data_IF_744683002432
#
_entry.id   IF_744683002432
#
_cell.length_a   1.000
_cell.length_b   1.000
_cell.length_c   1.000
_cell.angle_alpha   90.00
_cell.angle_beta   90.00
_cell.angle_gamma   90.00
#
_symmetry.space_group_name_H-M   'P 1'
#
loop_
_entity.id
_entity.type
_entity.pdbx_description
1 polymer ?
#
# COMPACT_ATOMS: atom_id res chain seq x y z
N UNK A 1 -10.29 -16.15 -10.81
CA UNK A 1 -9.02 -16.53 -9.85
C UNK A 1 -9.57 -15.74 -8.32
N UNK A 2 -9.59 -16.40 -7.45
CA UNK A 2 -10.17 -15.54 -5.89
C UNK A 2 -9.34 -15.34 -5.47
N UNK A 3 -9.40 -13.86 -4.33
CA UNK A 3 -8.32 -13.11 -3.57
C UNK A 3 -8.13 -14.55 -2.52
N UNK A 4 -7.09 -15.04 -1.70
CA UNK A 4 -7.16 -15.11 -0.43
C UNK A 4 -5.92 -14.40 0.24
N UNK A 5 -6.21 -14.86 1.51
CA UNK A 5 -5.20 -13.81 2.76
C UNK A 5 -3.85 -14.01 2.21
N UNK A 6 -3.49 -15.25 1.74
CA UNK A 6 -1.62 -15.45 1.07
C UNK A 6 -1.90 -14.41 0.09
N UNK A 7 -2.62 -14.64 -0.60
CA UNK A 7 -2.44 -13.32 -1.72
C UNK A 7 -2.26 -11.78 -1.29
N UNK A 8 -3.00 -11.17 0.03
CA UNK A 8 -2.54 -10.15 0.44
C UNK A 8 -0.93 -9.80 1.24
N UNK A 9 -0.57 -10.54 1.48
CA UNK A 9 1.08 -10.79 2.32
C UNK A 9 1.77 -10.91 1.12
N UNK A 10 1.47 -11.69 -0.44
CA UNK A 10 2.45 -11.61 -1.62
C UNK A 10 2.20 -10.56 -2.39
N UNK A 11 1.13 -9.65 -1.96
CA UNK A 11 0.67 -8.04 -3.07
C UNK A 11 1.21 -7.45 -2.41
N UNK A 12 1.56 -7.34 -0.90
CA UNK A 12 2.35 -6.61 0.03
C UNK A 12 3.87 -6.69 0.34
N UNK A 13 4.66 -7.87 -0.30
CA UNK A 13 5.65 -7.71 -0.32
C UNK A 13 6.19 -7.45 -1.64
N UNK A 14 5.08 -7.76 -2.20
CA UNK A 14 5.70 -7.43 -3.84
C UNK A 14 5.94 -5.61 -4.09
N UNK A 15 4.83 -4.97 -3.09
CA UNK A 15 5.07 -3.63 -3.06
C UNK A 15 6.11 -3.05 -1.94
N UNK A 16 6.70 -3.91 -1.23
CA UNK A 16 7.89 -3.34 -0.58
C UNK A 16 8.74 -3.39 -1.80
N UNK A 17 8.84 -4.50 -2.04
CA UNK A 17 10.40 -4.51 -3.62
C UNK A 17 10.04 -3.72 -4.09
N UNK A 18 8.93 -3.07 -4.65
CA UNK A 18 8.57 -2.27 -5.67
C UNK A 18 9.41 -1.17 -5.59
N UNK A 19 8.38 -0.50 -3.91
CA UNK A 19 9.11 0.79 -3.02
C UNK A 19 10.44 0.62 -3.06
N UNK A 20 11.76 -0.31 -2.95
CA UNK A 20 13.09 -0.07 -2.63
C UNK A 20 13.70 -0.03 -4.17
N UNK A 21 12.70 -0.34 -5.28
CA UNK A 21 13.31 -0.10 -6.65
C UNK A 21 12.94 1.57 -6.87
N UNK A 22 11.99 1.97 -6.49
CA UNK A 22 11.51 3.41 -7.14
C UNK A 22 13.00 4.19 -6.16
N UNK A 23 12.68 3.63 -4.78
CA UNK A 23 13.95 4.88 -4.19
C UNK A 23 15.18 4.84 -4.79
N UNK A 24 15.58 3.36 -5.60
CA UNK A 24 16.70 4.08 -6.37
C UNK A 24 16.40 4.45 -7.63
N UNK A 25 15.16 4.08 -8.21
CA UNK A 25 15.49 5.67 -10.26
C UNK A 25 15.25 6.43 -9.34
N UNK A 26 14.53 7.18 -7.62
CA UNK A 26 14.62 8.26 -7.85
C UNK A 26 15.79 8.78 -7.44
N UNK A 27 16.49 8.13 -6.91
CA UNK A 27 17.95 8.49 -6.55
C UNK A 27 18.65 8.60 -8.31
N UNK A 28 18.55 7.86 -9.02
CA UNK A 28 19.47 7.87 -10.11
C UNK A 28 18.84 8.87 -11.37
N UNK A 29 17.36 9.16 -11.16
CA UNK A 29 16.82 9.73 -11.86
C UNK A 29 16.61 11.70 -11.50
N UNK A 30 17.26 11.91 -10.53
CA UNK A 30 17.19 13.01 -9.50
C UNK A 30 15.19 13.14 -9.97
N UNK A 31 14.70 12.40 -9.37
CA UNK A 31 12.89 12.62 -9.68
C UNK A 31 12.39 11.77 -8.17
N UNK A 32 11.06 12.33 -7.45
CA UNK A 32 10.69 12.26 -6.70
C UNK A 32 9.34 11.69 -6.97
N UNK A 33 9.25 10.25 -7.61
CA UNK A 33 7.79 9.69 -7.71
C UNK A 33 7.50 9.24 -6.04
N UNK A 34 5.84 9.00 -5.63
CA UNK A 34 5.85 8.47 -4.45
C UNK A 34 6.10 9.67 -3.36
N UNK A 35 7.01 10.42 -3.44
CA UNK A 35 6.91 11.33 -2.60
C UNK A 35 8.19 10.72 -1.53
N UNK A 36 8.97 9.75 -2.24
CA UNK A 36 9.97 9.09 -1.30
C UNK A 36 11.30 9.38 -1.06
N UNK A 37 11.50 10.73 -1.84
CA UNK A 37 12.78 11.32 -1.08
C UNK A 37 12.65 12.57 -0.18
N UNK A 38 11.43 13.51 -0.33
CA UNK A 38 11.21 14.11 0.02
C UNK A 38 9.02 14.65 -0.41
N UNK A 39 8.52 15.29 0.92
CA UNK A 39 7.34 15.57 0.99
C UNK A 39 7.22 16.66 -0.59
N UNK A 40 6.08 16.75 -0.66
CA UNK A 40 5.97 17.35 -1.37
C UNK A 40 5.98 18.87 -0.97
N UNK A 41 5.97 20.09 -2.61
CA UNK A 41 6.39 21.63 -1.91
C UNK A 41 4.92 22.26 -0.88
N UNK A 42 3.70 21.85 -1.60
CA UNK A 42 2.11 22.23 -1.28
C UNK A 42 1.97 21.62 0.64
N UNK A 43 0.89 22.21 1.61
CA UNK A 43 0.13 21.21 1.97
C UNK A 43 0.23 19.88 1.45
N UNK A 44 0.03 18.64 2.43
CA UNK A 44 -0.36 17.34 2.39
C UNK A 44 -0.60 16.88 3.67
N UNK A 45 -1.20 15.72 3.58
CA UNK A 45 -1.61 14.77 4.41
C UNK A 45 -0.26 14.34 4.95
N UNK A 46 0.73 14.20 4.70
CA UNK A 46 2.27 13.49 4.70
C UNK A 46 2.90 14.59 6.21
N UNK A 47 2.41 15.77 6.29
CA UNK A 47 3.09 16.87 6.55
C UNK A 47 2.73 16.59 8.53
N UNK A 48 1.69 15.92 8.70
CA UNK A 48 1.01 15.08 10.17
C UNK A 48 2.14 13.85 10.20
N UNK A 49 2.83 13.01 9.52
CA UNK A 49 3.43 11.36 9.45
C UNK A 49 5.07 12.28 9.81
N UNK A 50 5.28 12.55 10.46
CA UNK A 50 6.65 13.09 10.84
C UNK A 50 8.07 13.09 9.46
N UNK A 51 9.25 13.56 9.88
CA UNK A 51 9.66 14.00 8.99
C UNK A 51 10.43 12.71 8.16
N UNK A 52 11.15 12.47 7.25
CA UNK A 52 11.42 12.10 6.25
C UNK A 52 12.47 11.05 7.11
N UNK A 53 12.51 9.70 7.32
CA UNK A 53 11.85 8.71 6.32
C UNK A 53 10.62 8.23 7.04
N UNK A 54 10.58 8.84 8.42
CA UNK A 54 9.36 8.22 9.16
C UNK A 54 7.85 8.30 8.43
N UNK A 55 7.53 9.15 7.39
CA UNK A 55 6.15 9.05 6.97
C UNK A 55 5.89 8.52 5.81
N UNK A 56 7.20 7.50 5.55
CA UNK A 56 7.11 6.71 4.64
C UNK A 56 6.41 5.38 5.17
N UNK A 57 7.16 5.03 6.61
CA UNK A 57 6.92 4.00 7.11
C UNK A 57 5.41 3.99 7.70
N UNK A 58 4.57 5.41 8.25
CA UNK A 58 3.39 5.24 8.34
C UNK A 58 2.24 5.22 7.81
N UNK A 59 2.79 5.24 6.04
CA UNK A 59 2.49 5.43 5.02
C UNK A 59 1.81 3.74 4.94
N UNK A 60 3.07 3.13 4.90
CA UNK A 60 3.23 1.91 4.42
C UNK A 60 2.19 1.05 6.06
N UNK A 61 2.27 1.15 7.02
CA UNK A 61 1.67 0.51 7.77
C UNK A 61 0.01 0.64 7.55
N UNK A 62 -0.52 2.52 7.14
CA UNK A 62 -1.72 2.59 6.66
C UNK A 62 -1.95 1.41 5.24
N UNK A 63 -1.01 1.24 4.55
CA UNK A 63 -1.50 0.26 3.25
C UNK A 63 -2.32 -1.14 3.67
N UNK A 64 -1.57 -1.52 4.89
CA UNK A 64 -1.98 -2.92 5.67
C UNK A 64 -3.59 -3.13 5.65
N UNK A 65 -4.55 -2.12 6.50
CA UNK A 65 -5.66 -2.21 6.68
C UNK A 65 -6.24 -2.26 5.47
N UNK A 66 -5.47 -0.95 4.15
CA UNK A 66 -6.08 -1.02 3.31
C UNK A 66 -6.24 -2.59 2.29
N UNK A 67 -5.50 -3.05 2.01
CA UNK A 67 -5.16 -4.20 1.59
C UNK A 67 -6.39 -5.47 2.23
N UNK A 68 -6.26 -5.15 3.62
CA UNK A 68 -7.34 -5.74 4.26
C UNK A 68 -8.87 -5.45 4.04
N UNK A 69 -9.19 -4.49 3.88
CA UNK A 69 -10.68 -3.81 3.71
C UNK A 69 -11.04 -4.24 2.18
N UNK A 70 -9.62 -3.87 0.76
CA UNK A 70 -9.70 -4.68 -0.51
C UNK A 70 -10.60 -6.06 -0.20
N UNK A 71 -9.66 -7.18 0.63
CA UNK A 71 -9.95 -8.93 0.29
C UNK A 71 -11.06 -8.61 1.29
N UNK A 72 -11.47 -7.66 2.30
CA UNK A 72 -12.36 -8.04 2.97
C UNK A 72 -14.22 -8.11 2.13
N UNK A 73 -14.06 -7.07 1.12
CA UNK A 73 -15.49 -7.02 0.36
C UNK A 73 -15.34 -8.28 -0.73
N UNK A 74 -14.18 -8.63 -1.01
CA UNK A 74 -14.34 -10.00 -2.17
C UNK A 74 -14.39 -11.62 -0.86
N UNK A 75 -14.42 -11.56 0.06
CA UNK A 75 -14.85 -12.49 1.07
C UNK A 75 -16.34 -12.30 1.57
N UNK A 76 -16.53 -11.57 1.76
CA UNK A 76 -17.93 -11.04 2.13
C UNK A 76 -18.59 -11.32 0.87
N UNK A 77 -18.78 -10.98 -0.17
CA UNK A 77 -19.24 -11.42 -1.23
C UNK A 77 -19.46 -12.81 -2.14
N UNK A 78 -18.41 -13.88 -1.12
CA UNK A 78 -17.84 -15.32 -1.63
C UNK A 78 -19.27 -15.73 -0.68
N UNK A 79 -18.61 -15.53 0.72
CA UNK A 79 -19.90 -15.96 1.64
C UNK A 79 -21.10 -15.34 1.44
N UNK A 80 -22.03 -14.15 1.10
CA UNK A 80 -23.21 -14.62 0.32
C UNK A 80 -23.43 -15.19 -0.32
N UNK A 81 -22.62 -14.93 -1.62
CA UNK A 81 -22.93 -16.27 -2.47
C UNK A 81 -23.57 -17.83 -2.37
N UNK A 82 -22.23 -18.27 -1.22
CA UNK A 82 -22.30 -19.61 -0.82
C UNK A 82 -24.06 -19.48 0.02
N UNK A 83 -24.30 -18.44 0.51
CA UNK A 83 -25.44 -18.72 1.75
C UNK A 83 -26.90 -18.70 0.60
N UNK A 84 -26.91 -18.41 -0.51
CA UNK A 84 -28.09 -17.86 -1.51
C UNK A 84 -28.12 -19.20 -2.40
N UNK A 85 -26.94 -20.05 -2.57
CA UNK A 85 -26.53 -21.54 -3.64
C UNK A 85 -27.19 -22.37 -2.68
N UNK A 86 -27.33 -22.47 -1.24
CA UNK A 86 -27.82 -23.42 -0.21
C UNK A 86 -29.31 -22.87 -0.64
#
# INVERSE_FOLDING_TARGET
>A
MKPVLKSVFKSFLALQLYVVLMIGLNYLLDANYFYLRKKPKSASVLDYFGEWPYYILVVQLIIIPLFLIIYLSFYLSEKRRKLFSK
#
